data_IF_701162303025
#
_entry.id   IF_701162303025
#
_cell.length_a   1.000
_cell.length_b   1.000
_cell.length_c   1.000
_cell.angle_alpha   90.00
_cell.angle_beta   90.00
_cell.angle_gamma   90.00
#
_symmetry.space_group_name_H-M   'P 1'
#
loop_
_entity.id
_entity.type
_entity.pdbx_description
1 polymer ?
#
# COMPACT_ATOMS: atom_id res chain seq x y z
N UNK A 1 50.27 14.69 34.04
CA UNK A 1 48.64 14.81 34.94
C UNK A 1 47.60 15.61 34.54
N UNK A 2 48.08 17.07 33.69
CA UNK A 2 47.14 17.89 33.71
C UNK A 2 45.83 17.62 32.11
N UNK A 3 46.70 17.45 31.44
CA UNK A 3 46.01 16.86 29.83
C UNK A 3 45.05 15.91 30.15
N UNK A 4 45.40 14.58 30.98
CA UNK A 4 44.65 13.57 31.07
C UNK A 4 43.31 13.83 31.26
N UNK A 5 43.37 14.66 32.81
CA UNK A 5 42.21 15.31 33.66
C UNK A 5 41.35 16.22 32.78
N UNK A 6 41.46 16.86 32.12
CA UNK A 6 40.59 18.00 31.14
C UNK A 6 39.99 16.92 29.65
N UNK A 7 40.82 16.09 29.02
CA UNK A 7 40.19 15.28 28.50
C UNK A 7 38.87 14.01 29.35
N UNK A 8 39.42 13.60 30.36
CA UNK A 8 37.93 13.05 31.30
C UNK A 8 36.72 13.95 31.39
N UNK A 9 37.35 15.06 31.80
CA UNK A 9 36.28 16.15 31.99
C UNK A 9 35.64 16.62 31.23
N UNK A 10 36.12 16.72 29.64
CA UNK A 10 35.56 16.78 28.22
C UNK A 10 34.84 15.84 27.55
N UNK A 11 35.35 14.38 28.29
CA UNK A 11 34.76 13.55 27.19
C UNK A 11 33.40 13.26 28.30
N UNK A 12 33.44 13.58 29.67
CA UNK A 12 32.22 13.21 30.60
C UNK A 12 30.88 14.43 30.18
N UNK A 13 31.65 15.56 29.78
CA UNK A 13 30.41 16.57 29.29
C UNK A 13 29.99 16.64 28.20
N UNK A 14 30.19 16.26 26.99
CA UNK A 14 30.27 15.55 25.69
C UNK A 14 29.17 14.31 26.12
N UNK A 15 29.33 13.50 26.97
CA UNK A 15 28.83 12.17 27.07
C UNK A 15 27.35 12.55 27.54
N UNK A 16 27.61 13.68 28.56
CA UNK A 16 26.35 13.86 29.57
C UNK A 16 24.92 14.90 28.51
N UNK A 17 25.55 15.79 27.74
CA UNK A 17 25.43 16.05 26.44
C UNK A 17 24.75 15.45 25.61
N UNK A 18 25.24 14.53 24.80
CA UNK A 18 24.72 13.34 24.60
C UNK A 18 23.39 13.00 24.90
N UNK A 19 23.56 12.30 26.62
CA UNK A 19 22.67 11.57 27.41
C UNK A 19 21.44 12.51 27.24
N UNK A 20 21.09 14.10 27.77
CA UNK A 20 20.56 15.57 27.40
C UNK A 20 20.04 15.61 26.03
N UNK A 21 20.83 15.17 25.05
CA UNK A 21 20.40 15.17 23.31
C UNK A 21 18.95 14.28 23.10
N UNK A 22 19.70 12.99 23.39
CA UNK A 22 18.99 11.64 23.42
C UNK A 22 17.91 11.87 23.76
N UNK A 23 17.27 12.57 25.45
CA UNK A 23 16.56 12.68 26.19
C UNK A 23 15.30 13.60 25.31
N UNK A 24 15.99 14.89 25.45
CA UNK A 24 15.11 16.26 24.41
C UNK A 24 14.51 15.38 22.98
N UNK A 25 15.64 14.90 22.36
CA UNK A 25 14.94 14.16 20.90
C UNK A 25 14.13 12.83 21.30
N UNK A 26 13.95 12.10 21.91
CA UNK A 26 13.38 11.03 22.46
C UNK A 26 11.69 11.74 22.65
N UNK A 27 11.84 12.76 23.13
CA UNK A 27 10.73 13.54 23.75
C UNK A 27 9.83 14.36 23.07
N UNK A 28 10.83 14.87 22.03
CA UNK A 28 9.98 15.22 20.66
C UNK A 28 9.84 14.61 19.43
N UNK A 29 10.57 13.49 19.40
CA UNK A 29 10.81 12.35 17.92
C UNK A 29 10.11 11.15 18.25
N UNK A 30 10.16 10.72 19.80
CA UNK A 30 9.35 9.80 20.48
C UNK A 30 7.36 9.89 20.40
N UNK A 31 6.98 10.23 19.25
CA UNK A 31 5.77 10.19 19.00
C UNK A 31 5.17 9.17 18.66
N UNK A 32 4.31 8.67 19.51
CA UNK A 32 4.01 7.03 18.84
C UNK A 32 3.11 6.96 17.95
N UNK A 33 3.65 6.30 16.87
CA UNK A 33 3.75 5.79 15.76
C UNK A 33 2.15 6.10 15.43
N UNK A 34 1.67 6.98 14.03
CA UNK A 34 -0.18 6.22 13.85
C UNK A 34 0.11 5.31 13.75
N UNK A 35 -1.26 4.82 14.55
CA UNK A 35 -1.28 3.03 14.20
C UNK A 35 -2.56 3.40 13.23
N UNK A 36 -2.49 2.15 12.22
CA UNK A 36 -3.43 2.07 10.98
C UNK A 36 -4.78 1.84 11.54
N UNK A 37 -6.15 1.89 10.87
CA UNK A 37 -7.23 1.91 11.19
C UNK A 37 -7.24 0.35 11.05
N UNK A 38 -7.90 -0.67 11.53
CA UNK A 38 -7.88 -2.36 11.59
C UNK A 38 -8.56 -2.26 10.07
N UNK A 39 -8.87 -3.46 9.10
CA UNK A 39 -9.52 -3.68 8.09
C UNK A 39 -11.06 -3.81 8.04
N UNK A 40 -11.56 -3.19 7.56
CA UNK A 40 -13.34 -3.26 8.06
C UNK A 40 -13.92 -4.27 6.65
N UNK A 41 -14.07 -4.23 5.67
CA UNK A 41 -14.16 -4.23 4.34
C UNK A 41 -13.84 -5.89 4.16
N UNK A 42 -14.06 -6.98 4.13
CA UNK A 42 -13.67 -8.11 4.03
C UNK A 42 -13.32 -8.62 2.53
N UNK A 43 -13.35 -8.08 1.61
CA UNK A 43 -13.14 -8.00 0.27
C UNK A 43 -11.38 -7.49 0.22
N UNK A 44 -10.74 -7.14 1.09
CA UNK A 44 -9.61 -7.03 1.71
C UNK A 44 -8.60 -7.58 1.78
N UNK A 45 -9.23 -8.73 2.71
CA UNK A 45 -8.91 -10.22 2.97
C UNK A 45 -8.93 -11.34 1.89
N UNK A 46 -9.58 -10.99 1.28
CA UNK A 46 -9.68 -12.63 0.32
C UNK A 46 -8.28 -12.27 -0.88
N UNK A 47 -7.64 -13.77 -0.99
CA UNK A 47 -6.74 -13.53 -1.94
C UNK A 47 -6.73 -13.54 -3.30
N UNK A 48 -5.72 -13.02 -4.06
CA UNK A 48 -6.54 -12.62 -5.50
C UNK A 48 -6.89 -13.84 -6.50
N UNK A 49 -5.95 -15.19 -5.66
CA UNK A 49 -7.32 -16.43 -6.51
C UNK A 49 -8.47 -16.45 -6.65
N UNK A 50 -8.92 -16.06 -4.88
CA UNK A 50 -10.10 -16.06 -4.61
C UNK A 50 -11.18 -14.91 -5.01
N UNK A 51 -10.58 -13.89 -5.15
CA UNK A 51 -11.13 -12.54 -5.99
C UNK A 51 -11.21 -12.72 -7.26
N UNK A 52 -10.31 -13.59 -8.01
CA UNK A 52 -10.10 -13.61 -9.51
C UNK A 52 -11.68 -14.64 -9.74
N UNK A 53 -11.63 -15.97 -8.85
CA UNK A 53 -12.55 -16.87 -8.96
C UNK A 53 -14.06 -16.42 -8.97
N UNK A 54 -14.37 -15.56 -7.68
CA UNK A 54 -15.57 -14.98 -7.52
C UNK A 54 -15.78 -14.00 -8.95
N UNK A 55 -15.44 -13.38 -9.34
CA UNK A 55 -15.34 -12.20 -10.33
C UNK A 55 -15.57 -13.49 -11.48
N UNK A 56 -15.17 -14.39 -11.98
CA UNK A 56 -15.08 -15.33 -13.17
C UNK A 56 -16.57 -15.87 -13.04
N UNK A 57 -17.11 -16.23 -11.54
CA UNK A 57 -17.86 -16.80 -11.41
C UNK A 57 -19.06 -15.89 -10.94
N UNK A 58 -19.27 -14.65 -11.41
CA UNK A 58 -19.96 -13.19 -11.64
C UNK A 58 -20.82 -13.13 -10.31
N UNK A 59 -20.15 -13.53 -8.64
CA UNK A 59 -20.86 -13.60 -7.62
C UNK A 59 -19.99 -11.64 -7.08
N UNK A 60 -19.12 -11.57 -7.67
CA UNK A 60 -18.48 -10.44 -7.01
C UNK A 60 -18.23 -9.46 -8.43
N UNK A 61 -18.54 -8.29 -8.21
CA UNK A 61 -18.20 -7.35 -9.52
C UNK A 61 -16.45 -6.92 -9.36
N UNK A 62 -15.95 -6.99 -10.02
CA UNK A 62 -14.34 -6.06 -10.36
C UNK A 62 -14.59 -4.73 -9.66
N UNK A 63 -15.60 -3.82 -10.43
CA UNK A 63 -15.23 -2.60 -10.03
C UNK A 63 -15.65 -2.22 -8.48
N UNK A 64 -16.47 -3.32 -7.70
CA UNK A 64 -16.95 -3.01 -5.78
C UNK A 64 -15.41 -3.62 -5.37
N UNK A 65 -14.87 -4.51 -6.16
CA UNK A 65 -13.38 -4.69 -5.81
C UNK A 65 -12.51 -3.77 -5.67
N UNK A 66 -12.07 -3.06 -7.26
CA UNK A 66 -11.52 -1.85 -6.78
C UNK A 66 -11.88 -1.02 -6.03
N UNK A 67 -12.87 -0.51 -6.56
CA UNK A 67 -13.20 0.96 -4.96
C UNK A 67 -13.43 0.41 -3.61
N UNK A 68 -13.05 -0.65 -3.47
CA UNK A 68 -12.55 -1.40 -1.83
C UNK A 68 -11.00 -1.11 -1.84
N UNK A 69 -10.53 -1.34 -2.65
CA UNK A 69 -9.39 -0.76 -2.53
C UNK A 69 -8.94 0.19 -2.31
N UNK A 70 -9.44 1.23 -3.25
CA UNK A 70 -9.48 2.56 -3.83
C UNK A 70 -9.53 3.38 -1.85
N UNK A 71 -10.52 2.97 -1.73
CA UNK A 71 -10.91 3.36 -0.55
C UNK A 71 -10.32 3.45 0.87
N UNK A 72 -9.66 1.88 0.81
CA UNK A 72 -8.71 1.55 1.57
C UNK A 72 -7.33 2.47 1.72
N UNK A 73 -7.06 2.76 0.13
CA UNK A 73 -5.49 3.31 -0.23
C UNK A 73 -6.22 4.70 0.48
N UNK A 74 -7.01 5.67 0.50
CA UNK A 74 -7.18 6.89 0.54
C UNK A 74 -7.65 7.06 2.22
N UNK A 75 -7.72 6.01 2.75
CA UNK A 75 -8.24 5.62 4.10
C UNK A 75 -6.46 6.14 4.86
N UNK A 76 -5.97 4.65 4.37
CA UNK A 76 -4.21 4.53 4.97
C UNK A 76 -3.42 5.53 4.34
N UNK A 77 -2.90 6.00 3.55
CA UNK A 77 -2.17 6.58 3.04
C UNK A 77 -1.86 7.93 3.67
N UNK A 78 -2.17 8.68 4.26
CA UNK A 78 -1.74 9.36 5.37
C UNK A 78 -0.96 9.21 6.84
N UNK A 79 -1.14 7.57 6.94
CA UNK A 79 -0.01 6.92 7.86
C UNK A 79 0.82 6.28 7.51
N UNK A 80 1.17 6.06 6.08
CA UNK A 80 2.73 5.23 5.75
C UNK A 80 2.94 5.31 4.46
N UNK A 81 2.22 6.63 3.79
CA UNK A 81 2.90 7.28 2.81
C UNK A 81 3.06 6.28 1.69
N UNK A 82 2.61 5.49 1.22
CA UNK A 82 3.13 3.69 0.49
C UNK A 82 2.85 4.03 -1.28
N UNK A 83 2.08 5.17 -1.21
CA UNK A 83 1.78 5.47 -2.82
C UNK A 83 2.56 6.73 -3.48
N UNK A 84 2.62 7.02 -4.71
CA UNK A 84 3.17 8.06 -5.28
C UNK A 84 2.16 8.78 -6.05
N UNK A 85 2.01 7.73 -6.85
CA UNK A 85 0.90 8.19 -8.64
C UNK A 85 -0.33 7.48 -8.30
N UNK A 86 -1.45 6.92 -8.72
CA UNK A 86 -2.35 6.43 -8.52
C UNK A 86 -3.17 6.71 -10.42
N UNK A 87 -3.88 5.39 -10.51
CA UNK A 87 -4.56 5.08 -12.00
C UNK A 87 -6.25 5.13 -11.19
N UNK A 88 -6.57 5.95 -10.38
CA UNK A 88 -8.24 5.06 -10.16
C UNK A 88 -9.15 5.40 -10.55
N UNK A 89 -8.98 6.55 -11.33
CA UNK A 89 -10.19 6.31 -12.97
C UNK A 89 -10.01 5.35 -14.00
N UNK A 90 -8.74 5.35 -14.51
CA UNK A 90 -8.44 3.97 -15.53
C UNK A 90 -8.35 2.49 -15.04
N UNK A 91 -8.42 2.23 -14.26
CA UNK A 91 -8.52 1.42 -13.06
C UNK A 91 -10.18 1.03 -12.75
N UNK A 92 -11.12 2.09 -12.47
CA UNK A 92 -12.41 1.57 -12.27
C UNK A 92 -13.06 1.25 -13.55
N UNK A 93 -12.59 2.21 -14.87
CA UNK A 93 -13.31 1.82 -15.86
C UNK A 93 -12.42 0.87 -16.70
N UNK A 94 -11.25 -0.10 -16.24
CA UNK A 94 -11.00 -1.61 -16.65
C UNK A 94 -11.82 -2.12 -16.02
N UNK A 95 -12.39 -2.17 -14.95
CA UNK A 95 -12.71 -3.01 -14.15
C UNK A 95 -14.48 -2.70 -14.40
N UNK A 96 -15.39 -2.34 -14.65
CA UNK A 96 -16.47 -2.14 -15.67
C UNK A 96 -16.80 -2.87 -16.85
N UNK A 97 -15.32 -2.85 -17.62
CA UNK A 97 -15.35 -3.42 -18.68
C UNK A 97 -14.90 -5.13 -18.58
N UNK A 98 -14.04 -5.11 -17.56
CA UNK A 98 -14.33 -6.95 -17.30
C UNK A 98 -15.78 -7.69 -16.48
N UNK A 99 -16.33 -6.62 -15.80
CA UNK A 99 -17.75 -7.14 -15.07
C UNK A 99 -18.82 -7.03 -16.22
N UNK A 100 -18.41 -6.12 -17.65
CA UNK A 100 -19.08 -6.16 -18.78
C UNK A 100 -19.21 -7.54 -19.33
N UNK A 101 -17.88 -7.59 -19.68
CA UNK A 101 -17.32 -9.25 -20.09
C UNK A 101 -17.68 -10.38 -19.63
N UNK A 102 -17.95 -10.37 -18.08
CA UNK A 102 -18.64 -11.71 -17.32
C UNK A 102 -20.19 -11.62 -17.74
N UNK A 103 -20.48 -10.45 -17.92
CA UNK A 103 -22.15 -10.40 -18.17
C UNK A 103 -22.22 -10.64 -19.15
N UNK A 104 -21.62 -10.83 -20.40
CA UNK A 104 -22.05 -10.83 -21.83
C UNK A 104 -22.05 -12.35 -21.75
N UNK A 105 -21.01 -13.49 -21.44
CA UNK A 105 -21.14 -14.83 -20.99
C UNK A 105 -20.72 -14.92 -22.09
N UNK A 106 -19.92 -14.08 -22.96
CA UNK A 106 -18.56 -14.55 -24.32
C UNK A 106 -17.88 -15.48 -24.27
N UNK A 107 -17.45 -15.62 -22.72
CA UNK A 107 -16.12 -17.09 -22.60
C UNK A 107 -16.63 -17.96 -21.65
N UNK A 108 -16.19 -18.92 -21.24
CA UNK A 108 -16.78 -20.55 -20.68
C UNK A 108 -15.18 -19.58 -19.46
N UNK A 109 -16.24 -19.90 -18.46
CA UNK A 109 -15.32 -20.06 -17.15
C UNK A 109 -13.82 -20.88 -16.73
N UNK A 110 -13.85 -21.42 -17.62
CA UNK A 110 -12.80 -22.36 -17.42
C UNK A 110 -11.67 -21.90 -19.12
N UNK A 111 -12.38 -21.30 -19.37
CA UNK A 111 -11.16 -20.75 -21.12
C UNK A 111 -10.87 -19.20 -19.66
N UNK A 112 -11.75 -18.44 -19.28
CA UNK A 112 -11.43 -17.42 -18.48
C UNK A 112 -10.40 -17.93 -17.39
N UNK A 113 -10.29 -19.03 -16.41
CA UNK A 113 -9.23 -19.25 -15.62
C UNK A 113 -7.91 -19.55 -15.66
N UNK A 114 -8.08 -20.32 -17.62
CA UNK A 114 -7.04 -20.59 -17.93
C UNK A 114 -6.26 -19.48 -18.43
N UNK A 115 -6.96 -18.60 -19.50
CA UNK A 115 -6.18 -17.72 -20.14
C UNK A 115 -6.03 -16.57 -19.42
N UNK A 116 -6.85 -15.97 -18.76
CA UNK A 116 -7.28 -14.85 -17.63
C UNK A 116 -7.50 -15.07 -16.08
N UNK A 117 -6.45 -15.15 -15.94
CA UNK A 117 -6.10 -16.32 -14.20
C UNK A 117 -6.34 -15.29 -13.01
N UNK A 118 -5.79 -14.07 -13.47
CA UNK A 118 -6.00 -13.13 -12.54
C UNK A 118 -7.54 -11.54 -13.01
N UNK A 119 -8.06 -12.00 -14.28
CA UNK A 119 -9.17 -11.25 -14.24
C UNK A 119 -10.06 -10.12 -13.21
N UNK A 120 -9.74 -9.24 -13.06
CA UNK A 120 -10.27 -8.36 -12.59
C UNK A 120 -10.09 -8.18 -10.85
N UNK A 121 -8.87 -8.66 -10.85
CA UNK A 121 -8.02 -8.54 -9.39
C UNK A 121 -7.24 -6.94 -9.96
N UNK A 122 -7.13 -6.42 -8.89
CA UNK A 122 -6.65 -4.82 -8.83
C UNK A 122 -4.79 -5.48 -8.10
N UNK A 123 -3.95 -4.48 -8.65
CA UNK A 123 -2.39 -4.57 -8.32
C UNK A 123 -2.05 -3.08 -8.36
N UNK A 124 -1.15 -3.34 -7.81
CA UNK A 124 0.15 -2.04 -7.93
C UNK A 124 1.86 -2.83 -8.76
N UNK A 125 1.88 -1.33 -9.14
CA UNK A 125 3.07 -1.73 -10.01
C UNK A 125 4.63 -1.07 -9.03
N UNK A 126 5.54 -0.78 -8.75
CA UNK A 126 6.66 -0.24 -8.56
C UNK A 126 7.03 0.50 -9.05
N UNK A 127 6.78 2.01 -8.71
CA UNK A 127 6.92 3.38 -9.47
C UNK A 127 8.35 3.21 -10.64
N UNK A 128 9.47 2.20 -10.41
CA UNK A 128 10.82 2.10 -11.17
C UNK A 128 10.37 1.27 -12.71
N UNK A 129 9.20 1.25 -12.65
CA UNK A 129 8.84 0.35 -13.86
C UNK A 129 7.87 1.01 -14.48
N UNK A 130 7.99 0.78 -16.08
CA UNK A 130 7.33 1.47 -17.12
C UNK A 130 5.89 1.49 -16.88
N UNK A 131 4.95 1.95 -16.93
CA UNK A 131 3.68 1.65 -17.32
C UNK A 131 2.44 2.13 -18.47
N UNK A 132 2.45 2.13 -18.90
CA UNK A 132 1.72 3.02 -20.32
C UNK A 132 0.65 4.02 -19.79
N UNK A 133 1.05 5.60 -20.02
CA UNK A 133 0.22 6.67 -19.31
C UNK A 133 0.92 7.29 -18.20
N UNK A 134 1.86 6.74 -17.97
CA UNK A 134 2.77 7.40 -16.85
C UNK A 134 4.27 7.84 -16.82
N UNK A 135 4.72 8.82 -16.67
CA UNK A 135 5.98 9.08 -16.22
C UNK A 135 7.02 8.86 -15.46
N UNK A 136 8.13 8.00 -15.68
CA UNK A 136 8.99 7.50 -14.72
C UNK A 136 9.67 9.01 -14.55
N UNK A 137 10.24 9.64 -13.36
CA UNK A 137 10.47 11.10 -13.21
C UNK A 137 12.20 10.30 -12.84
#
# INVERSE_FOLDING_TARGET
MKKTFWYRVFHFLISTFRHIWRFVLSIKLGTKGKIVSPVRNPLLLKSATKLAQEIREGKLKSEEVVQAYIDRILEVEPYINATVDHCFEDALKKAREVDSLIASASYSREYLSKEKPLLGVPFSMKIILMAEGKYTK
#
